data_IF_074216232210
#
_entry.id   IF_074216232210
#
_cell.length_a   1.000
_cell.length_b   1.000
_cell.length_c   1.000
_cell.angle_alpha   90.00
_cell.angle_beta   90.00
_cell.angle_gamma   90.00
#
_symmetry.space_group_name_H-M   'P 1'
#
loop_
_entity.id
_entity.type
_entity.pdbx_description
1 polymer ?
#
# COMPACT_ATOMS: atom_id res chain seq x y z
N UNK A 1 -7.15 -16.01 7.72
CA UNK A 1 -6.59 -16.88 6.71
C UNK A 1 -7.10 -15.64 5.08
N UNK A 2 -5.68 -14.83 4.89
CA UNK A 2 -5.96 -13.93 3.48
C UNK A 2 -6.73 -14.49 2.62
N UNK A 3 -6.29 -15.92 1.95
CA UNK A 3 -6.91 -16.31 0.90
C UNK A 3 -8.37 -16.75 1.48
N UNK A 4 -8.61 -17.22 2.02
CA UNK A 4 -10.32 -17.38 3.00
C UNK A 4 -11.28 -16.22 2.61
N UNK A 5 -10.43 -15.09 2.75
CA UNK A 5 -11.67 -13.86 3.11
C UNK A 5 -11.33 -12.69 2.27
N UNK A 6 -10.11 -12.73 1.25
CA UNK A 6 -10.10 -11.78 0.33
C UNK A 6 -10.46 -12.66 -1.20
N UNK A 7 -10.46 -14.01 -0.80
CA UNK A 7 -10.36 -14.98 -2.33
C UNK A 7 -8.95 -14.75 -3.16
N UNK A 8 -8.79 -15.75 -4.36
CA UNK A 8 -7.40 -15.50 -4.99
C UNK A 8 -7.44 -14.38 -6.30
N UNK A 9 -6.45 -14.23 -6.45
CA UNK A 9 -6.32 -13.03 -7.37
C UNK A 9 -7.24 -13.99 -9.16
N UNK A 10 -8.02 -12.53 -9.70
CA UNK A 10 -8.59 -13.27 -10.90
C UNK A 10 -7.89 -12.81 -11.82
N UNK A 11 -7.50 -14.18 -12.82
CA UNK A 11 -6.32 -14.09 -13.84
C UNK A 11 -6.70 -12.99 -14.79
N UNK A 12 -7.95 -13.01 -15.19
CA UNK A 12 -8.37 -11.96 -17.12
C UNK A 12 -8.13 -10.77 -15.87
N UNK A 13 -8.60 -10.00 -14.73
CA UNK A 13 -8.73 -8.76 -14.02
C UNK A 13 -7.33 -8.52 -13.87
N UNK A 14 -6.01 -9.24 -13.82
CA UNK A 14 -4.73 -8.89 -13.95
C UNK A 14 -4.00 -8.96 -15.17
N UNK A 15 -4.99 -9.48 -16.37
CA UNK A 15 -4.58 -9.18 -17.29
C UNK A 15 -4.95 -7.86 -18.15
N UNK A 16 -6.53 -7.06 -17.61
CA UNK A 16 -6.94 -5.92 -17.83
C UNK A 16 -6.03 -5.09 -17.32
N UNK A 17 -5.17 -5.61 -16.19
CA UNK A 17 -4.22 -3.89 -15.87
C UNK A 17 -2.74 -4.14 -16.21
N UNK A 18 -2.36 -5.64 -16.96
CA UNK A 18 -1.00 -5.49 -17.88
C UNK A 18 -0.38 -6.12 -16.95
N UNK A 19 -0.79 -6.95 -15.89
CA UNK A 19 0.04 -7.98 -15.59
C UNK A 19 0.11 -9.61 -15.83
N UNK A 20 0.61 -9.83 -16.29
CA UNK A 20 0.93 -11.01 -17.12
C UNK A 20 0.81 -12.41 -15.76
N UNK A 21 -0.60 -13.36 -15.55
CA UNK A 21 0.22 -13.82 -14.79
C UNK A 21 0.85 -14.93 -14.29
N UNK A 22 1.74 -15.66 -15.49
CA UNK A 22 2.83 -15.56 -15.65
C UNK A 22 4.15 -15.36 -14.51
N UNK A 23 4.04 -13.90 -14.71
CA UNK A 23 5.29 -13.56 -13.84
C UNK A 23 5.01 -13.45 -12.36
N UNK A 24 3.64 -13.88 -11.73
CA UNK A 24 3.21 -14.42 -10.47
C UNK A 24 3.83 -15.38 -9.91
N UNK A 25 4.64 -15.62 -8.88
CA UNK A 25 4.74 -16.79 -8.01
C UNK A 25 3.70 -15.98 -6.56
N UNK A 26 2.79 -17.11 -6.74
CA UNK A 26 1.66 -17.07 -5.38
C UNK A 26 2.48 -17.89 -4.04
N UNK A 27 2.67 -17.79 -2.66
CA UNK A 27 3.13 -18.31 -1.59
C UNK A 27 1.19 -18.47 -1.10
N UNK A 28 1.13 -19.38 -0.24
CA UNK A 28 0.24 -18.98 1.02
C UNK A 28 0.55 -19.19 2.26
N UNK A 29 0.71 -18.47 3.19
CA UNK A 29 1.04 -18.84 4.45
C UNK A 29 0.36 -18.58 5.55
N UNK A 30 0.20 -20.09 6.45
CA UNK A 30 -0.86 -19.90 7.51
C UNK A 30 -0.88 -19.43 8.77
N UNK A 31 0.30 -18.75 8.72
CA UNK A 31 0.41 -17.66 9.80
C UNK A 31 1.04 -16.76 9.65
N UNK A 32 1.20 -15.24 10.01
CA UNK A 32 1.38 -13.68 10.04
C UNK A 32 3.53 -14.26 9.87
N UNK A 33 4.32 -14.79 10.69
CA UNK A 33 5.61 -15.04 10.59
C UNK A 33 5.75 -15.92 9.85
N UNK A 34 5.39 -16.63 9.30
CA UNK A 34 5.61 -17.56 7.94
C UNK A 34 5.75 -16.44 6.61
N UNK A 35 4.21 -15.55 6.64
CA UNK A 35 4.55 -14.55 5.81
C UNK A 35 5.43 -13.73 5.54
N UNK A 36 6.00 -12.94 6.73
CA UNK A 36 6.61 -12.15 6.95
C UNK A 36 8.36 -12.81 6.40
N UNK A 37 8.40 -13.69 6.85
CA UNK A 37 9.41 -14.93 6.62
C UNK A 37 9.63 -15.40 5.16
N UNK A 38 8.65 -15.63 4.47
CA UNK A 38 8.59 -15.82 3.00
C UNK A 38 8.84 -14.69 2.50
N UNK A 39 8.31 -14.09 2.50
CA UNK A 39 8.78 -12.42 2.02
C UNK A 39 9.88 -12.03 2.75
N UNK A 40 10.89 -11.87 3.12
CA UNK A 40 12.21 -12.04 3.27
C UNK A 40 13.08 -12.74 2.72
N UNK A 41 12.85 -14.02 2.51
CA UNK A 41 13.31 -14.81 1.44
C UNK A 41 13.04 -14.58 0.17
N UNK A 42 12.02 -14.08 -0.45
CA UNK A 42 11.60 -13.66 -1.37
C UNK A 42 12.50 -12.50 -1.82
N UNK A 43 12.65 -11.71 -0.73
CA UNK A 43 13.54 -10.15 -1.20
C UNK A 43 14.87 -10.92 -1.66
N UNK A 44 15.47 -11.60 -0.77
CA UNK A 44 16.93 -11.96 -1.10
C UNK A 44 17.02 -12.60 -2.32
N UNK A 45 15.93 -13.40 -3.32
CA UNK A 45 16.43 -13.58 -4.36
C UNK A 45 16.23 -12.50 -5.44
N UNK A 46 17.43 -12.78 -6.41
CA UNK A 46 17.66 -11.87 -7.31
C UNK A 46 16.96 -11.17 -8.69
N UNK A 47 15.94 -12.60 -8.72
CA UNK A 47 14.88 -12.94 -9.53
C UNK A 47 13.69 -12.33 -9.53
N UNK A 48 13.52 -11.41 -8.41
CA UNK A 48 12.04 -10.86 -7.54
C UNK A 48 12.17 -9.70 -7.84
N UNK A 49 11.53 -8.86 -8.74
CA UNK A 49 11.47 -7.53 -8.33
C UNK A 49 11.04 -6.68 -7.45
N UNK A 50 9.69 -7.34 -6.97
CA UNK A 50 8.88 -6.77 -6.22
C UNK A 50 7.82 -8.14 -5.65
N UNK A 51 7.74 -8.09 -3.84
CA UNK A 51 7.23 -8.49 -3.14
C UNK A 51 6.31 -7.86 -2.11
N UNK A 52 4.94 -8.49 -2.61
CA UNK A 52 3.68 -8.15 -1.98
C UNK A 52 3.04 -9.11 -0.77
N UNK A 53 3.10 -8.59 -0.07
CA UNK A 53 2.05 -9.78 1.19
C UNK A 53 1.23 -8.66 2.08
N UNK A 54 0.30 -9.91 2.37
CA UNK A 54 -1.20 -9.53 2.50
C UNK A 54 -1.70 -9.98 3.62
N UNK A 55 -1.78 -8.51 5.01
CA UNK A 55 -2.05 -8.98 6.55
C UNK A 55 -3.48 -8.00 6.59
N UNK A 56 -4.52 -9.17 6.84
CA UNK A 56 -5.85 -8.49 7.32
C UNK A 56 -5.56 -7.67 8.64
N UNK A 57 -5.17 -8.30 9.81
CA UNK A 57 -5.17 -7.37 10.76
C UNK A 57 -3.75 -7.46 12.10
N UNK A 58 -4.10 -7.25 13.09
CA UNK A 58 -3.07 -7.00 14.36
C UNK A 58 -1.98 -6.15 13.88
N UNK A 59 -1.37 -5.87 14.99
CA UNK A 59 -0.09 -5.32 15.37
C UNK A 59 1.09 -5.67 14.34
N UNK A 60 2.18 -5.18 13.45
CA UNK A 60 3.44 -5.44 13.07
C UNK A 60 4.42 -5.40 13.89
N UNK A 61 5.33 -6.47 13.97
CA UNK A 61 6.52 -6.30 14.77
C UNK A 61 7.60 -5.47 14.03
N UNK A 62 8.07 -4.54 14.71
CA UNK A 62 8.70 -3.55 14.02
C UNK A 62 9.91 -3.91 13.48
N UNK A 63 10.40 -5.17 13.79
CA UNK A 63 12.00 -5.84 13.86
C UNK A 63 11.87 -6.75 12.81
N UNK A 64 10.26 -7.31 12.35
CA UNK A 64 10.09 -7.95 10.92
C UNK A 64 10.33 -6.58 9.73
N UNK A 65 9.50 -5.53 10.54
CA UNK A 65 9.32 -4.53 9.32
C UNK A 65 11.20 -3.97 9.09
N UNK A 66 11.88 -3.55 10.09
CA UNK A 66 13.21 -3.67 9.94
C UNK A 66 13.83 -4.40 8.62
N UNK A 67 13.63 -5.76 8.89
CA UNK A 67 14.13 -6.78 8.14
C UNK A 67 14.21 -6.71 6.86
N UNK A 68 12.52 -6.64 6.67
CA UNK A 68 11.93 -6.30 5.00
C UNK A 68 12.67 -5.36 4.67
N UNK A 69 12.44 -4.01 5.59
CA UNK A 69 13.23 -2.70 4.76
C UNK A 69 14.88 -2.71 4.46
N UNK A 70 15.33 -3.62 5.37
CA UNK A 70 16.92 -3.69 4.57
C UNK A 70 16.94 -5.11 3.43
N UNK A 71 16.50 -6.35 3.24
CA UNK A 71 16.42 -7.02 2.87
C UNK A 71 15.74 -6.39 0.99
N UNK A 72 14.87 -5.32 1.27
CA UNK A 72 14.70 -4.79 0.02
C UNK A 72 16.14 -3.50 -0.47
N UNK A 73 16.38 -2.80 0.49
CA UNK A 73 17.99 -2.39 -0.16
C UNK A 73 18.54 -2.87 -0.58
N UNK A 74 19.01 -3.63 0.02
CA UNK A 74 19.92 -4.70 -0.02
C UNK A 74 19.66 -5.35 -1.94
N UNK A 75 18.48 -5.97 -1.77
CA UNK A 75 18.13 -6.61 -2.95
C UNK A 75 17.81 -5.44 -4.45
N UNK A 76 17.57 -4.19 -4.00
CA UNK A 76 16.79 -3.54 -5.11
C UNK A 76 15.51 -3.96 -5.09
N UNK A 77 15.05 -4.85 -4.88
CA UNK A 77 13.50 -5.09 -5.02
C UNK A 77 12.59 -4.47 -4.10
N UNK A 78 11.37 -4.07 -4.64
CA UNK A 78 10.21 -3.20 -3.77
C UNK A 78 9.24 -4.40 -3.01
N UNK A 79 9.34 -3.70 -1.72
CA UNK A 79 8.75 -4.43 -0.28
C UNK A 79 7.48 -3.94 -0.14
N UNK A 80 6.21 -4.04 -0.37
CA UNK A 80 4.81 -3.69 -0.16
C UNK A 80 4.15 -5.14 0.72
N UNK A 81 3.57 -4.08 2.02
CA UNK A 81 2.49 -5.03 2.49
C UNK A 81 1.28 -4.07 2.82
N UNK A 82 0.25 -4.55 2.21
CA UNK A 82 -1.27 -4.77 2.64
C UNK A 82 -1.79 -4.96 3.41
N UNK A 83 -2.70 -3.85 4.18
CA UNK A 83 -3.31 -4.01 5.26
C UNK A 83 -4.74 -3.73 5.63
N UNK A 84 -5.73 -4.75 5.13
CA UNK A 84 -7.14 -4.60 5.56
C UNK A 84 -7.50 -4.07 6.59
N UNK A 85 -7.37 -4.35 7.28
CA UNK A 85 -8.16 -3.85 9.27
C UNK A 85 -6.01 -3.29 10.13
N UNK A 86 -5.76 -2.14 9.37
CA UNK A 86 -4.14 -2.17 10.20
C UNK A 86 -4.51 -1.75 11.77
N UNK A 87 -3.93 -1.84 12.44
CA UNK A 87 -3.83 -2.07 14.02
C UNK A 87 -3.17 -0.35 14.55
N UNK A 88 -3.58 0.02 15.67
CA UNK A 88 -2.99 2.06 15.36
C UNK A 88 -1.74 1.27 16.28
N UNK A 89 -0.47 0.97 15.57
CA UNK A 89 0.70 0.74 15.37
C UNK A 89 1.55 2.03 14.72
N UNK A 90 2.24 2.11 14.79
CA UNK A 90 4.01 2.82 14.65
C UNK A 90 4.00 1.39 13.46
N UNK A 91 4.57 2.38 12.54
CA UNK A 91 5.39 2.40 11.23
C UNK A 91 6.83 3.03 10.90
N UNK A 92 7.18 1.80 11.03
CA UNK A 92 8.81 1.84 10.69
C UNK A 92 9.04 1.64 8.94
N UNK A 93 8.03 1.72 8.11
CA UNK A 93 8.12 1.60 6.69
C UNK A 93 8.35 2.72 6.20
N UNK A 94 9.31 2.95 4.78
CA UNK A 94 10.00 3.95 4.01
C UNK A 94 8.50 4.88 3.79
N UNK A 95 7.46 4.55 3.29
CA UNK A 95 6.21 5.27 2.77
C UNK A 95 4.86 4.43 3.78
N UNK A 96 4.09 5.38 4.04
CA UNK A 96 2.95 4.30 4.37
C UNK A 96 1.19 5.43 3.72
N UNK A 97 0.83 4.21 3.26
CA UNK A 97 -0.41 4.87 2.40
C UNK A 97 -1.52 4.18 3.06
N UNK A 98 -2.60 5.25 3.04
CA UNK A 98 -4.11 5.28 3.22
C UNK A 98 -5.03 4.72 2.14
N UNK A 99 -5.79 3.86 1.27
CA UNK A 99 -6.44 3.93 0.05
C UNK A 99 -7.52 3.60 0.55
N UNK A 100 -8.68 4.65 0.32
CA UNK A 100 -10.39 3.94 0.45
C UNK A 100 -10.55 4.52 -0.89
N UNK A 101 -11.99 3.86 -1.16
CA UNK A 101 -12.77 4.57 -2.22
C UNK A 101 -12.95 5.90 -1.86
N UNK A 102 -13.61 6.75 -3.40
CA UNK A 102 -13.71 7.79 -2.74
C UNK A 102 -15.07 7.65 -4.41
N UNK A 103 -16.00 9.07 -4.09
CA UNK A 103 -16.87 9.00 -5.25
C UNK A 103 -16.37 9.65 -6.56
N UNK A 104 -17.11 8.67 -7.34
CA UNK A 104 -16.87 8.96 -8.85
C UNK A 104 -17.93 9.82 -9.38
N UNK A 105 -17.98 10.42 -10.62
CA UNK A 105 -18.93 11.00 -11.38
C UNK A 105 -19.88 10.13 -12.30
N UNK A 106 -21.35 10.15 -12.19
CA UNK A 106 -21.96 8.94 -12.30
C UNK A 106 -21.56 8.88 -14.21
N UNK A 107 -21.85 7.96 -14.97
CA UNK A 107 -22.14 7.71 -16.28
C UNK A 107 -23.42 7.30 -16.38
N UNK A 108 -23.69 7.17 -17.93
CA UNK A 108 -24.88 6.62 -18.46
C UNK A 108 -25.52 5.63 -17.40
N UNK A 109 -24.89 4.50 -16.88
CA UNK A 109 -25.41 3.61 -16.53
C UNK A 109 -25.41 3.91 -14.90
N UNK A 110 -24.98 5.22 -14.48
CA UNK A 110 -24.82 5.29 -12.86
C UNK A 110 -23.72 4.91 -12.70
N UNK A 111 -22.80 4.52 -12.93
CA UNK A 111 -21.54 3.82 -11.83
C UNK A 111 -20.41 4.39 -11.75
N UNK A 112 -20.11 5.56 -12.69
CA UNK A 112 -19.17 6.23 -13.17
C UNK A 112 -17.42 5.24 -13.29
N UNK A 113 -16.59 5.85 -13.06
CA UNK A 113 -15.16 6.05 -13.44
C UNK A 113 -14.92 5.34 -11.59
N UNK A 114 -13.71 4.23 -11.39
CA UNK A 114 -13.48 4.08 -10.19
C UNK A 114 -12.53 4.95 -9.70
N UNK A 115 -12.89 5.51 -8.16
CA UNK A 115 -11.62 6.22 -7.98
C UNK A 115 -11.84 6.31 -6.38
N UNK A 116 -10.40 6.37 -6.20
CA UNK A 116 -9.73 6.10 -4.68
C UNK A 116 -9.25 7.56 -4.05
N UNK A 117 -9.62 7.95 -3.06
CA UNK A 117 -8.62 8.78 -2.07
C UNK A 117 -7.14 7.61 -1.43
N UNK A 118 -6.57 8.46 -2.10
CA UNK A 118 -5.12 7.91 -1.53
C UNK A 118 -4.31 8.94 -0.56
N UNK A 119 -3.55 8.52 0.74
CA UNK A 119 -3.25 9.35 1.61
C UNK A 119 -1.84 8.71 1.52
N UNK A 120 -0.46 9.49 1.20
CA UNK A 120 0.44 8.89 2.47
C UNK A 120 0.88 10.05 3.56
N UNK A 121 0.64 9.26 4.53
CA UNK A 121 0.84 9.61 5.92
C UNK A 121 1.69 9.42 6.37
N UNK A 122 2.75 8.58 5.55
CA UNK A 122 4.26 8.79 5.98
C UNK A 122 5.17 8.73 4.50
N UNK A 123 6.17 9.66 4.88
CA UNK A 123 6.90 9.33 3.18
C UNK A 123 8.63 9.97 4.41
N UNK A 124 9.38 9.15 4.36
CA UNK A 124 10.99 9.37 4.77
C UNK A 124 11.49 9.82 4.09
N UNK A 125 11.31 10.03 2.75
CA UNK A 125 12.32 10.87 1.60
C UNK A 125 11.51 12.01 0.82
N UNK A 126 10.45 12.37 1.98
CA UNK A 126 9.95 13.72 1.00
C UNK A 126 8.41 14.06 1.67
N UNK A 127 7.42 14.86 1.13
CA UNK A 127 6.63 15.40 1.58
C UNK A 127 4.88 13.85 1.40
N UNK A 128 4.41 14.43 2.44
CA UNK A 128 2.99 13.42 3.00
C UNK A 128 2.08 13.96 1.99
N UNK A 129 1.04 13.46 1.44
CA UNK A 129 -0.13 14.45 0.55
C UNK A 129 -1.45 13.34 0.76
N UNK A 130 -2.22 13.65 -0.14
CA UNK A 130 -3.34 13.43 -0.36
C UNK A 130 -4.09 13.32 -2.06
N UNK A 131 -4.94 12.70 -2.26
CA UNK A 131 -5.31 12.47 -4.03
C UNK A 131 -6.27 12.01 -3.77
N UNK A 132 -7.34 12.53 -5.05
CA UNK A 132 -8.43 11.61 -5.79
C UNK A 132 -7.54 10.83 -6.61
N UNK A 133 -7.58 10.12 -7.09
CA UNK A 133 -7.08 9.11 -8.27
C UNK A 133 -8.37 8.62 -9.00
N UNK A 134 -8.08 8.15 -10.18
CA UNK A 134 -9.71 7.42 -10.98
C UNK A 134 -8.90 6.80 -12.09
N UNK A 135 -9.07 5.75 -12.62
CA UNK A 135 -8.76 4.74 -13.22
C UNK A 135 -8.86 5.00 -14.80
N UNK A 136 -7.96 5.63 -15.34
CA UNK A 136 -7.70 5.85 -17.03
C UNK A 136 -7.92 4.62 -17.62
N UNK A 137 -9.17 4.15 -18.11
CA UNK A 137 -9.25 3.14 -19.00
C UNK A 137 -8.65 2.65 -20.37
N UNK A 138 -8.08 4.16 -20.71
CA UNK A 138 -7.41 4.41 -21.85
C UNK A 138 -5.97 4.34 -21.87
N UNK A 139 -5.65 4.58 -20.62
CA UNK A 139 -4.10 4.34 -20.29
C UNK A 139 -3.68 3.17 -19.26
N UNK A 140 -4.47 2.84 -18.81
CA UNK A 140 -4.08 1.87 -18.17
C UNK A 140 -3.05 2.00 -17.12
N UNK A 141 -4.05 3.29 -16.56
CA UNK A 141 -3.00 3.63 -15.24
C UNK A 141 -4.57 4.48 -14.57
N UNK A 142 -4.05 4.76 -13.15
CA UNK A 142 -4.73 5.82 -12.17
C UNK A 142 -4.00 7.35 -12.18
N UNK A 143 -5.03 8.24 -12.73
CA UNK A 143 -4.78 9.78 -12.63
C UNK A 143 -5.14 10.72 -11.96
N UNK A 144 -4.69 11.52 -11.73
CA UNK A 144 -5.01 11.97 -10.71
C UNK A 144 -6.74 12.99 -10.94
N UNK A 145 -7.63 12.77 -10.36
CA UNK A 145 -8.96 13.02 -10.89
C UNK A 145 -9.88 14.13 -9.73
N UNK A 146 -8.09 14.98 -9.44
CA UNK A 146 -7.76 16.44 -8.57
C UNK A 146 -6.72 16.86 -8.41
N UNK A 147 -5.99 17.90 -8.57
CA UNK A 147 -4.73 18.27 -8.45
C UNK A 147 -4.00 18.02 -6.98
N UNK A 148 -3.32 17.27 -7.07
CA UNK A 148 -2.64 16.79 -5.58
C UNK A 148 -3.05 18.50 -4.42
N UNK A 149 -3.35 18.45 -3.26
CA UNK A 149 -3.32 19.31 -1.91
C UNK A 149 -2.05 18.99 -1.25
N UNK A 150 -1.26 19.79 -0.98
CA UNK A 150 -0.15 19.59 0.19
C UNK A 150 -1.19 19.92 1.69
N UNK A 151 -0.75 19.23 2.28
CA UNK A 151 -1.54 18.70 4.00
C UNK A 151 -0.53 19.77 4.39
N UNK A 152 -1.09 20.74 5.23
CA UNK A 152 -0.50 21.38 6.18
C UNK A 152 0.26 21.00 6.80
N UNK A 153 1.53 21.44 7.41
CA UNK A 153 2.31 20.56 8.45
C UNK A 153 1.72 21.02 9.65
N UNK A 154 1.79 20.05 10.62
CA UNK A 154 1.09 19.59 11.81
C UNK A 154 1.62 20.99 12.54
N UNK A 155 0.41 21.80 12.71
CA UNK A 155 0.44 23.08 13.71
C UNK A 155 2.08 23.03 14.56
N UNK A 156 3.43 23.50 14.85
CA UNK A 156 4.25 23.15 15.68
C UNK A 156 3.58 23.83 17.45
N UNK A 157 3.79 22.92 18.32
CA UNK A 157 3.63 23.03 19.44
C UNK A 157 3.49 24.26 19.92
N UNK A 158 2.82 24.88 20.43
CA UNK A 158 3.08 26.28 21.05
C UNK A 158 3.35 26.03 22.49
N UNK A 159 4.45 26.42 22.89
CA UNK A 159 4.57 26.24 24.04
C UNK A 159 3.69 27.32 25.20
N UNK A 160 2.99 26.44 26.93
CA UNK A 160 2.18 27.20 27.04
C UNK A 160 2.30 28.58 28.23
N UNK A 161 2.28 29.68 27.47
CA UNK A 161 2.60 30.41 27.82
C UNK A 161 2.42 30.42 29.42
N UNK A 162 2.92 30.11 30.73
CA UNK A 162 2.59 30.51 32.07
C UNK A 162 2.27 31.45 31.99
N UNK A 163 1.16 31.93 32.14
CA UNK A 163 0.39 33.20 33.18
C UNK A 163 1.06 33.32 34.63
N UNK A 164 2.08 34.74 34.50
CA UNK A 164 2.46 35.02 36.27
C UNK A 164 1.35 35.45 36.46
#
# INVERSE_FOLDING_TARGET
MALAESGSLHGPGLIDVGLAPERLVMVAAGHRRDLLWAMEEALRCRSIGVVIGELRGGALDTMAVRRLSLAAAESGALAVLLRAMPASDASTAATRWIIGAAPSAPNAYGLGTPCFAAQLVRNRRGPAGTWIIEWSESDARFIPATHAQPVAQPVPHRPHRKIA
#
